data_IF_566843195532
#
_entry.id   IF_566843195532
#
_cell.length_a   1.000
_cell.length_b   1.000
_cell.length_c   1.000
_cell.angle_alpha   90.00
_cell.angle_beta   90.00
_cell.angle_gamma   90.00
#
_symmetry.space_group_name_H-M   'P 1'
#
loop_
_entity.id
_entity.type
_entity.pdbx_description
1 polymer ?
#
# COMPACT_ATOMS: atom_id res chain seq x y z
N UNK A 1 8.57 -12.82 -4.18
CA UNK A 1 7.03 -11.88 -4.33
C UNK A 1 7.24 -11.02 -3.00
N UNK A 2 7.06 -9.68 -3.07
CA UNK A 2 6.92 -9.12 -1.48
C UNK A 2 5.42 -8.46 -1.35
N UNK A 3 4.78 -8.76 -0.15
CA UNK A 3 3.16 -7.99 -0.15
C UNK A 3 3.72 -7.06 0.71
N UNK A 4 2.90 -6.21 0.52
CA UNK A 4 3.02 -5.09 1.63
C UNK A 4 1.92 -4.79 2.74
N UNK A 5 2.54 -4.69 4.13
CA UNK A 5 1.12 -4.76 5.04
C UNK A 5 0.73 -3.28 5.19
N UNK A 6 -0.46 -2.65 5.13
CA UNK A 6 -1.34 -1.80 5.82
C UNK A 6 -1.06 -0.83 6.71
N UNK A 7 -0.36 -1.63 7.49
CA UNK A 7 0.46 -0.51 8.33
C UNK A 7 1.40 0.47 8.00
N UNK A 8 2.47 -0.05 6.94
CA UNK A 8 3.44 0.19 6.01
C UNK A 8 3.21 1.08 5.62
N UNK A 9 1.68 1.05 4.62
CA UNK A 9 1.46 2.10 3.53
C UNK A 9 0.70 3.19 4.21
N UNK A 10 0.27 2.99 5.25
CA UNK A 10 -0.55 3.80 6.19
C UNK A 10 0.74 4.96 6.78
N UNK A 11 1.65 4.55 7.70
CA UNK A 11 2.69 5.15 7.51
C UNK A 11 3.77 5.97 6.46
N UNK A 12 3.64 5.13 5.45
CA UNK A 12 4.67 5.60 4.63
C UNK A 12 3.33 6.97 3.75
N UNK A 13 2.35 6.71 3.61
CA UNK A 13 1.45 7.99 3.07
C UNK A 13 1.22 9.20 4.12
N UNK A 14 1.26 8.27 5.17
CA UNK A 14 1.46 9.98 6.67
C UNK A 14 2.61 10.40 6.96
N UNK A 15 3.03 9.78 5.74
CA UNK A 15 4.92 10.43 5.75
C UNK A 15 5.41 10.09 7.61
N UNK A 16 5.50 9.01 7.97
CA UNK A 16 5.61 8.43 9.14
C UNK A 16 6.44 7.82 8.73
N UNK A 17 7.99 8.17 9.07
CA UNK A 17 9.37 7.36 9.42
C UNK A 17 9.23 6.31 10.25
N UNK A 18 9.76 5.01 9.97
CA UNK A 18 10.47 3.86 10.76
C UNK A 18 10.65 3.16 10.09
N UNK A 19 11.37 2.18 10.93
CA UNK A 19 12.33 0.58 9.88
C UNK A 19 11.85 -0.27 8.71
N UNK A 20 10.45 0.01 9.03
CA UNK A 20 9.44 -0.61 7.74
C UNK A 20 9.39 0.18 6.31
N UNK A 21 8.86 1.66 6.65
CA UNK A 21 8.85 2.59 5.61
C UNK A 21 10.52 2.55 5.27
N UNK A 22 10.90 2.82 5.71
CA UNK A 22 12.67 3.13 5.12
C UNK A 22 12.76 1.73 4.33
N UNK A 23 12.56 0.74 4.90
CA UNK A 23 12.88 -0.24 3.59
C UNK A 23 11.74 -0.06 2.59
N UNK A 24 10.97 -0.01 2.74
CA UNK A 24 9.59 0.31 1.79
C UNK A 24 10.00 1.15 1.09
N UNK A 25 11.06 2.65 1.16
CA UNK A 25 11.43 3.08 0.17
C UNK A 25 12.59 2.69 -0.81
N UNK A 26 13.51 1.94 0.02
CA UNK A 26 14.05 0.81 -0.15
C UNK A 26 13.96 0.53 -1.67
N UNK A 27 12.51 -0.74 -1.03
CA UNK A 27 12.00 -1.13 -2.17
C UNK A 27 11.58 -0.74 -3.44
N UNK A 28 11.11 0.65 -3.24
CA UNK A 28 10.71 1.62 -4.37
C UNK A 28 12.28 1.76 -5.35
N UNK A 29 12.88 2.54 -4.52
CA UNK A 29 14.08 3.12 -5.49
C UNK A 29 14.76 1.80 -6.34
N UNK A 30 14.61 0.76 -5.93
CA UNK A 30 15.58 -0.13 -6.32
C UNK A 30 14.60 -0.60 -7.37
N UNK A 31 12.98 -0.25 -7.75
CA UNK A 31 12.29 -0.45 -8.45
C UNK A 31 12.16 -2.41 -8.65
N UNK A 32 11.97 -2.36 -7.27
CA UNK A 32 11.66 -3.92 -6.74
C UNK A 32 10.40 -3.90 -7.12
N UNK A 33 9.34 -4.84 -7.93
CA UNK A 33 8.37 -5.12 -7.33
C UNK A 33 7.16 -5.29 -6.74
N UNK A 34 6.19 -5.16 -5.97
CA UNK A 34 6.00 -5.52 -4.76
C UNK A 34 4.13 -5.43 -5.34
N UNK A 35 3.33 -5.86 -4.63
CA UNK A 35 1.82 -5.89 -5.02
C UNK A 35 1.10 -6.32 -3.08
N UNK A 36 -0.18 -5.93 -3.13
CA UNK A 36 -1.01 -5.56 -2.18
C UNK A 36 -2.13 -6.69 -2.16
N UNK A 37 -2.51 -7.28 -1.24
CA UNK A 37 -3.97 -8.30 -1.40
C UNK A 37 -5.38 -7.58 -1.14
N UNK A 38 -6.25 -8.04 -1.59
CA UNK A 38 -7.52 -7.31 -1.02
C UNK A 38 -8.07 -6.80 -0.10
N UNK A 39 -7.50 -7.48 1.09
CA UNK A 39 -7.73 -7.37 2.10
C UNK A 39 -7.38 -5.82 2.52
N UNK A 40 -5.61 -5.54 2.69
CA UNK A 40 -5.25 -4.46 2.59
C UNK A 40 -5.19 -3.29 1.42
N UNK A 41 -6.32 -3.53 0.29
CA UNK A 41 -6.83 -2.77 -0.57
C UNK A 41 -7.99 -2.03 0.06
N UNK A 42 -8.81 -2.86 0.99
CA UNK A 42 -10.23 -2.66 1.48
C UNK A 42 -9.92 -1.66 2.76
N UNK A 43 -8.67 -1.97 3.54
CA UNK A 43 -8.53 -1.68 4.85
C UNK A 43 -8.32 -0.07 4.47
N UNK A 44 -7.31 0.03 3.56
CA UNK A 44 -6.40 1.44 2.59
C UNK A 44 -7.64 2.28 2.44
N UNK A 45 -8.69 2.05 1.91
CA UNK A 45 -9.80 2.77 1.25
C UNK A 45 -10.49 2.85 2.36
N UNK A 46 -11.03 2.60 3.37
CA UNK A 46 -12.00 2.58 4.35
C UNK A 46 -11.47 3.74 5.32
N UNK A 47 -10.09 3.45 5.33
CA UNK A 47 -9.29 4.43 6.20
C UNK A 47 -9.23 6.31 5.55
N UNK A 48 -9.66 6.27 4.36
CA UNK A 48 -10.48 7.73 3.89
C UNK A 48 -10.89 8.68 4.27
N UNK A 49 -10.86 9.69 4.54
CA UNK A 49 -11.80 10.81 5.45
C UNK A 49 -12.85 11.49 4.13
N UNK A 50 -12.30 11.35 2.75
CA UNK A 50 -12.92 11.81 1.74
C UNK A 50 -13.15 11.37 0.67
N UNK A 51 -14.51 11.60 -0.09
CA UNK A 51 -14.13 10.67 -1.45
C UNK A 51 -13.37 10.92 -2.33
N UNK A 52 -12.81 12.27 -2.50
CA UNK A 52 -11.82 13.01 -2.74
C UNK A 52 -10.14 11.97 -2.62
N UNK A 53 -9.83 11.97 -1.33
CA UNK A 53 -8.90 10.92 -1.16
C UNK A 53 -9.20 9.32 -1.04
N UNK A 54 -10.33 8.71 -1.51
CA UNK A 54 -10.84 7.35 -1.34
C UNK A 54 -10.45 7.04 -3.14
N UNK A 55 -10.90 8.50 -4.19
CA UNK A 55 -10.86 8.08 -5.43
C UNK A 55 -9.40 8.19 -6.35
N UNK A 56 -8.86 9.40 -5.23
CA UNK A 56 -6.74 9.90 -5.32
C UNK A 56 -6.23 8.17 -5.25
N UNK A 57 -6.60 7.22 -4.14
CA UNK A 57 -5.97 6.30 -3.46
C UNK A 57 -6.22 4.78 -4.46
N UNK A 58 -7.69 4.96 -4.50
CA UNK A 58 -8.01 3.67 -5.26
C UNK A 58 -7.38 3.94 -6.64
N UNK A 59 -7.39 4.77 -7.14
CA UNK A 59 -6.12 5.30 -8.45
C UNK A 59 -5.25 4.92 -8.77
N UNK A 60 -4.26 5.05 -7.52
CA UNK A 60 -2.88 4.54 -7.10
C UNK A 60 -2.92 2.97 -6.68
N UNK A 61 -3.58 2.74 -6.03
CA UNK A 61 -3.93 1.25 -5.60
C UNK A 61 -4.16 0.32 -7.07
N UNK A 62 -4.94 0.46 -7.53
CA UNK A 62 -5.10 -0.77 -9.15
C UNK A 62 -4.20 -0.67 -9.93
N UNK A 63 -3.08 0.42 -9.95
CA UNK A 63 -1.67 0.21 -10.58
C UNK A 63 -1.07 -0.65 -9.79
N UNK A 64 -1.25 -1.24 -8.73
CA UNK A 64 -0.51 -2.18 -8.13
C UNK A 64 -0.84 -3.87 -8.56
N UNK A 65 0.20 -4.56 -8.50
CA UNK A 65 0.04 -6.29 -8.70
C UNK A 65 -1.02 -6.93 -7.15
N UNK A 66 -1.92 -7.44 -7.67
CA UNK A 66 -3.11 -7.97 -6.63
C UNK A 66 -3.02 -9.64 -6.63
N UNK A 67 -2.21 -9.81 -5.49
CA UNK A 67 -2.09 -11.16 -4.49
C UNK A 67 -2.73 -11.65 -3.34
N UNK A 68 -3.83 -13.27 -4.48
CA UNK A 68 -4.65 -13.98 -4.14
C UNK A 68 -4.17 -14.92 -2.87
N UNK A 69 -4.48 -14.89 -1.33
CA UNK A 69 -4.77 -15.96 -1.09
C UNK A 69 -5.46 -17.43 -1.34
N UNK A 70 -4.54 -18.29 -1.85
CA UNK A 70 -4.75 -19.43 -2.39
C UNK A 70 -5.42 -19.98 -0.64
N UNK A 71 -6.10 -20.91 -0.72
CA UNK A 71 -6.92 -22.17 0.38
C UNK A 71 -6.40 -22.99 0.02
#
# INVERSE_FOLDING_TARGET
MVLIDTSVFINYLKNIENKKVIKFRELLDLEIPFGINIYIYQELLQGTKTEKDFNLLKKYLNTQKFYYLNN
#
